data_IF_251782156975
#
_entry.id   IF_251782156975
#
_cell.length_a   1.000
_cell.length_b   1.000
_cell.length_c   1.000
_cell.angle_alpha   90.00
_cell.angle_beta   90.00
_cell.angle_gamma   90.00
#
_symmetry.space_group_name_H-M   'P 1'
#
loop_
_entity.id
_entity.type
_entity.pdbx_description
1 polymer ?
#
# COMPACT_ATOMS: atom_id res chain seq x y z
N UNK A 1 1.84 -2.79 -15.59
CA UNK A 1 0.56 -1.60 -14.70
C UNK A 1 -0.76 -2.93 -14.81
N UNK A 2 -1.02 -2.78 -15.86
CA UNK A 2 -2.63 -3.46 -16.15
C UNK A 2 -3.03 -4.54 -15.26
N UNK A 3 -1.86 -5.69 -15.36
CA UNK A 3 -1.63 -6.76 -14.51
C UNK A 3 -1.89 -6.71 -12.64
N UNK A 4 -1.31 -5.29 -12.39
CA UNK A 4 -1.28 -5.43 -10.91
C UNK A 4 -2.73 -4.66 -11.32
N UNK A 5 -3.12 -4.00 -11.68
CA UNK A 5 -4.42 -3.03 -11.04
C UNK A 5 -5.47 -4.31 -11.47
N UNK A 6 -5.15 -5.37 -11.76
CA UNK A 6 -6.58 -6.35 -12.49
C UNK A 6 -6.41 -7.31 -10.80
N UNK A 7 -5.18 -7.83 -10.36
CA UNK A 7 -5.09 -8.44 -9.54
C UNK A 7 -5.61 -7.62 -8.09
N UNK A 8 -5.26 -6.40 -7.73
CA UNK A 8 -5.62 -5.61 -6.87
C UNK A 8 -7.53 -5.53 -6.96
N UNK A 9 -8.21 -5.26 -8.02
CA UNK A 9 -9.41 -5.30 -8.08
C UNK A 9 -10.05 -6.85 -7.73
N UNK A 10 -9.05 -7.83 -8.64
CA UNK A 10 -10.13 -9.18 -8.02
C UNK A 10 -9.64 -9.97 -6.71
N UNK A 11 -8.43 -9.19 -6.07
CA UNK A 11 -8.63 -9.38 -4.91
C UNK A 11 -9.64 -8.81 -3.45
N UNK A 12 -9.71 -7.56 -4.41
CA UNK A 12 -10.43 -6.20 -3.42
C UNK A 12 -12.20 -6.83 -3.33
N UNK A 13 -12.62 -7.49 -4.72
CA UNK A 13 -13.90 -8.57 -4.78
C UNK A 13 -13.88 -9.49 -3.83
N UNK A 14 -13.14 -10.32 -4.04
CA UNK A 14 -13.05 -11.36 -2.81
C UNK A 14 -12.72 -10.99 -1.92
N UNK A 15 -12.13 -10.10 -1.08
CA UNK A 15 -12.31 -9.34 0.12
C UNK A 15 -13.48 -9.30 0.74
N UNK A 16 -13.58 -8.13 0.01
CA UNK A 16 -15.31 -7.99 0.22
C UNK A 16 -16.49 -9.01 0.57
N UNK A 17 -16.47 -10.39 -0.72
CA UNK A 17 -16.81 -10.71 -0.78
C UNK A 17 -17.13 -11.92 0.39
N UNK A 18 -15.81 -12.57 1.06
CA UNK A 18 -15.49 -13.08 1.98
C UNK A 18 -15.23 -12.44 3.19
N UNK A 19 -14.95 -11.07 3.55
CA UNK A 19 -14.95 -10.77 5.31
C UNK A 19 -15.41 -9.20 5.03
N UNK A 20 -16.67 -9.08 4.51
CA UNK A 20 -17.85 -8.23 4.59
C UNK A 20 -18.59 -8.10 6.35
N UNK A 21 -18.51 -9.80 6.83
CA UNK A 21 -19.43 -9.67 7.68
C UNK A 21 -17.81 -9.07 9.07
N UNK A 22 -16.97 -9.21 8.76
CA UNK A 22 -15.84 -8.68 9.56
C UNK A 22 -15.88 -7.38 9.53
N UNK A 23 -15.80 -6.56 8.75
CA UNK A 23 -15.61 -5.32 8.22
C UNK A 23 -17.18 -4.52 9.22
N UNK A 24 -18.30 -5.20 8.96
CA UNK A 24 -19.47 -4.92 9.48
C UNK A 24 -19.53 -4.66 11.42
N UNK A 25 -18.65 -6.02 11.53
CA UNK A 25 -18.50 -6.62 13.14
C UNK A 25 -17.23 -5.34 14.16
N UNK A 26 -17.01 -4.69 13.20
CA UNK A 26 -15.98 -3.68 13.40
C UNK A 26 -14.34 -4.26 13.73
N UNK A 27 -14.07 -5.29 13.08
CA UNK A 27 -12.83 -5.92 13.45
C UNK A 27 -11.67 -4.83 12.94
N UNK A 28 -10.41 -4.97 13.67
CA UNK A 28 -9.59 -4.17 13.54
C UNK A 28 -8.90 -4.00 11.88
N UNK A 29 -8.29 -3.07 11.76
CA UNK A 29 -7.91 -2.09 10.21
C UNK A 29 -6.74 -3.73 10.28
N UNK A 30 -5.81 -3.89 11.16
CA UNK A 30 -4.42 -5.07 11.25
C UNK A 30 -5.39 -6.41 10.83
N UNK A 31 -5.87 -6.70 11.36
CA UNK A 31 -7.14 -7.83 10.92
C UNK A 31 -7.59 -8.18 9.88
N UNK A 32 -8.13 -7.09 9.09
CA UNK A 32 -8.37 -6.94 7.57
C UNK A 32 -7.66 -7.17 6.88
N UNK A 33 -6.18 -5.83 6.98
CA UNK A 33 -5.19 -6.37 6.38
C UNK A 33 -4.58 -7.52 6.17
N UNK A 34 -4.10 -8.40 6.83
CA UNK A 34 -3.76 -9.36 7.23
C UNK A 34 -5.02 -10.11 6.43
N UNK A 35 -6.11 -10.56 6.05
CA UNK A 35 -7.06 -10.84 5.61
C UNK A 35 -7.39 -10.65 4.05
N UNK A 36 -6.34 -9.51 3.87
CA UNK A 36 -6.82 -9.00 2.51
C UNK A 36 -5.54 -9.67 1.86
N UNK A 37 -4.35 -9.53 2.57
CA UNK A 37 -2.85 -10.41 2.27
C UNK A 37 -3.14 -11.83 1.95
N UNK A 38 -3.95 -12.82 2.54
CA UNK A 38 -4.22 -13.68 2.30
C UNK A 38 -5.11 -14.12 0.62
N UNK A 39 -5.80 -12.93 0.18
CA UNK A 39 -6.60 -13.07 -1.05
C UNK A 39 -5.43 -12.29 -2.16
N UNK A 40 -4.66 -11.47 -1.59
CA UNK A 40 -3.62 -10.43 -2.58
C UNK A 40 -2.44 -11.55 -2.59
N UNK A 41 -1.54 -12.08 -2.08
CA UNK A 41 -0.40 -12.87 -2.70
C UNK A 41 -0.87 -13.99 -3.63
N UNK A 42 -2.04 -14.87 -2.99
CA UNK A 42 -1.87 -16.29 -4.49
C UNK A 42 -2.31 -15.63 -5.61
N UNK A 43 -3.76 -14.50 -6.13
CA UNK A 43 -3.52 -13.93 -7.03
C UNK A 43 -2.31 -13.21 -7.61
N UNK A 44 -1.73 -13.02 -7.14
CA UNK A 44 -0.14 -12.15 -7.88
C UNK A 44 0.66 -13.54 -7.89
N UNK A 45 1.01 -14.63 -7.07
CA UNK A 45 1.09 -15.76 -7.59
C UNK A 45 0.82 -16.13 -8.70
N UNK A 46 -0.31 -16.70 -9.36
CA UNK A 46 -1.07 -16.99 -10.08
C UNK A 46 -0.47 -16.21 -11.24
N UNK A 47 -0.36 -15.06 -11.02
CA UNK A 47 -0.56 -13.74 -12.49
C UNK A 47 1.28 -14.12 -12.67
N UNK A 48 2.28 -14.65 -12.35
CA UNK A 48 3.77 -14.84 -12.43
C UNK A 48 4.23 -13.98 -10.97
N UNK A 49 3.93 -13.22 -10.44
CA UNK A 49 5.07 -12.65 -9.13
C UNK A 49 5.39 -13.63 -8.20
N UNK A 50 6.20 -15.09 -8.64
CA UNK A 50 6.31 -16.31 -7.63
C UNK A 50 7.32 -15.62 -6.27
N UNK A 51 8.12 -14.67 -6.55
CA UNK A 51 8.88 -14.07 -5.57
C UNK A 51 8.41 -12.78 -4.65
N UNK A 52 7.30 -12.45 -4.76
CA UNK A 52 6.36 -11.11 -4.10
C UNK A 52 5.68 -12.00 -2.77
N UNK A 53 5.24 -11.15 -1.78
CA UNK A 53 4.74 -11.23 -0.54
C UNK A 53 3.81 -10.32 -0.21
N UNK A 54 2.62 -10.62 -0.12
CA UNK A 54 2.03 -9.51 0.49
C UNK A 54 2.22 -9.55 1.92
N UNK A 55 2.47 -8.46 2.89
CA UNK A 55 3.01 -8.31 3.92
C UNK A 55 2.37 -6.93 4.77
N UNK A 56 1.43 -7.69 5.54
CA UNK A 56 0.99 -6.40 6.35
C UNK A 56 1.86 -5.76 7.55
N UNK A 57 2.04 -4.33 7.59
CA UNK A 57 2.71 -4.02 8.69
C UNK A 57 4.35 -4.10 8.68
N UNK A 58 4.80 -4.89 7.27
CA UNK A 58 6.56 -5.16 6.98
C UNK A 58 7.43 -3.56 7.34
N UNK A 59 7.91 -3.80 8.03
CA UNK A 59 8.88 -1.82 8.36
C UNK A 59 10.11 -2.76 8.39
N UNK A 60 10.75 -3.52 7.35
CA UNK A 60 12.39 -3.22 7.39
C UNK A 60 12.50 -3.65 5.71
N UNK A 61 14.09 -3.09 5.59
CA UNK A 61 14.23 -3.24 4.11
C UNK A 61 15.56 -3.49 4.11
N UNK A 62 16.17 -4.43 3.75
CA UNK A 62 17.65 -5.23 4.01
C UNK A 62 17.81 -5.55 5.35
N UNK A 63 16.95 -5.24 6.75
CA UNK A 63 17.24 -5.30 8.10
C UNK A 63 17.56 -4.06 8.37
N UNK A 64 17.13 -3.12 8.08
CA UNK A 64 16.72 -1.51 8.79
C UNK A 64 15.38 -1.11 8.84
N UNK A 65 15.06 -0.23 9.62
CA UNK A 65 13.65 0.01 9.48
C UNK A 65 13.61 1.03 7.94
N UNK A 66 12.41 0.58 7.63
CA UNK A 66 11.65 1.51 5.88
C UNK A 66 11.66 3.14 6.62
N UNK A 67 12.04 4.23 5.89
CA UNK A 67 11.96 5.34 6.02
C UNK A 67 11.39 5.91 4.41
N UNK A 68 10.61 6.72 4.68
CA UNK A 68 11.02 8.00 3.42
C UNK A 68 11.44 9.67 3.63
N UNK A 69 11.68 10.29 2.87
CA UNK A 69 11.89 11.18 2.79
C UNK A 69 10.15 12.17 2.06
N UNK A 70 10.31 12.77 3.84
CA UNK A 70 8.98 13.51 3.30
C UNK A 70 9.35 14.90 2.32
N UNK A 71 8.26 15.37 1.58
CA UNK A 71 8.22 16.47 1.06
C UNK A 71 9.71 17.65 1.52
N UNK A 72 10.10 18.01 2.77
CA UNK A 72 10.69 18.92 3.73
C UNK A 72 12.09 17.94 3.70
N UNK A 73 12.31 17.11 3.06
CA UNK A 73 13.58 16.15 3.27
C UNK A 73 13.50 15.76 4.46
N UNK A 74 12.34 15.68 5.30
CA UNK A 74 12.71 14.84 6.56
C UNK A 74 12.52 13.43 6.64
N UNK A 75 13.49 12.58 7.20
CA UNK A 75 13.57 11.34 7.15
C UNK A 75 12.40 10.84 8.83
N UNK A 76 11.06 9.84 7.73
CA UNK A 76 10.00 9.57 8.57
C UNK A 76 10.23 8.16 8.56
N UNK A 77 9.84 7.20 9.71
CA UNK A 77 9.70 6.01 9.24
C UNK A 77 8.18 5.52 8.80
N UNK A 78 8.76 4.52 8.72
CA UNK A 78 7.07 4.22 7.69
C UNK A 78 6.76 3.07 8.09
N UNK A 79 5.27 2.39 8.44
CA UNK A 79 4.77 1.33 8.61
C UNK A 79 3.31 1.10 7.28
N UNK A 80 3.44 0.95 6.14
CA UNK A 80 2.20 0.73 5.26
C UNK A 80 1.64 -0.44 6.15
N UNK A 81 -0.03 -0.70 5.89
CA UNK A 81 -1.18 -1.21 6.11
C UNK A 81 -1.02 -2.71 5.75
N UNK A 82 -0.44 -2.29 4.48
CA UNK A 82 -0.39 -4.15 3.68
C UNK A 82 0.70 -3.63 2.83
N UNK A 83 1.42 -4.28 2.30
CA UNK A 83 2.53 -4.23 0.93
C UNK A 83 2.58 -5.40 0.42
N UNK A 84 2.50 -5.37 -0.90
CA UNK A 84 2.94 -6.51 -2.08
C UNK A 84 4.67 -5.97 -2.35
N UNK A 85 5.54 -6.84 -2.24
CA UNK A 85 6.94 -6.35 -2.08
C UNK A 85 8.31 -7.88 -2.25
N UNK A 86 8.56 -7.52 -3.30
CA UNK A 86 9.97 -9.11 -3.08
C UNK A 86 10.90 -9.26 -1.94
N UNK A 87 10.69 -8.68 -0.40
CA UNK A 87 11.27 -7.93 0.82
C UNK A 87 12.95 -7.97 0.62
N UNK A 88 12.83 -7.23 -0.94
CA UNK A 88 14.47 -6.66 -1.06
C UNK A 88 15.11 -7.92 -1.94
N UNK A 89 14.66 -8.59 -2.47
CA UNK A 89 14.57 -9.58 -3.17
C UNK A 89 15.20 -9.23 -4.97
N UNK A 90 14.69 -8.11 -5.17
CA UNK A 90 14.54 -8.00 -6.56
C UNK A 90 14.93 -6.42 -6.58
N UNK A 91 16.27 -6.01 -7.08
CA UNK A 91 16.59 -4.50 -6.70
C UNK A 91 15.70 -3.60 -7.52
N UNK A 92 15.79 -4.47 -9.30
CA UNK A 92 15.00 -3.02 -9.98
C UNK A 92 13.44 -3.13 -9.89
N UNK A 93 12.73 -4.19 -9.31
CA UNK A 93 11.63 -3.96 -8.71
C UNK A 93 11.27 -4.18 -7.70
N UNK A 94 11.47 -3.93 -6.41
CA UNK A 94 11.39 -4.54 -4.87
C UNK A 94 9.88 -4.50 -4.84
N UNK A 95 9.32 -3.08 -4.75
CA UNK A 95 8.29 -2.81 -4.25
C UNK A 95 6.77 -2.73 -5.28
N UNK A 96 5.90 -3.42 -6.03
CA UNK A 96 4.92 -3.48 -6.73
C UNK A 96 3.54 -2.98 -6.18
N UNK A 97 3.04 -3.02 -4.57
CA UNK A 97 1.80 -2.18 -4.15
C UNK A 97 1.88 -2.10 -3.09
N UNK A 98 1.18 -0.86 -2.27
CA UNK A 98 1.38 -0.32 -0.74
C UNK A 98 -0.64 -0.18 -0.83
N UNK A 99 -0.85 -0.03 0.10
CA UNK A 99 -2.12 -0.05 0.83
C UNK A 99 -2.34 0.45 2.08
N UNK A 100 -3.38 1.55 2.23
CA UNK A 100 -3.76 2.24 3.63
C UNK A 100 -4.56 1.76 4.00
N UNK A 101 -5.53 0.88 4.65
CA UNK A 101 -6.70 0.88 5.13
C UNK A 101 -7.29 1.63 6.63
N UNK A 102 -8.67 2.68 5.97
CA UNK A 102 -9.40 3.15 7.05
C UNK A 102 -10.68 2.80 7.05
N UNK A 103 -11.19 2.92 8.67
CA UNK A 103 -12.53 3.25 8.31
C UNK A 103 -13.04 4.73 8.65
N UNK A 104 -14.32 4.58 8.19
CA UNK A 104 -15.37 5.97 8.35
C UNK A 104 -15.34 6.61 9.66
N UNK A 105 -14.91 6.02 11.17
CA UNK A 105 -15.01 5.80 12.34
C UNK A 105 -13.45 7.33 12.54
N UNK A 106 -12.65 7.07 11.64
CA UNK A 106 -11.46 7.72 12.04
C UNK A 106 -11.45 9.43 11.66
N UNK A 107 -10.34 9.95 12.34
CA UNK A 107 -10.08 11.26 11.92
C UNK A 107 -9.78 11.82 10.42
N UNK A 108 -10.21 12.60 9.84
CA UNK A 108 -9.71 12.91 8.36
C UNK A 108 -8.34 13.16 8.06
N UNK A 109 -7.81 13.65 9.31
CA UNK A 109 -6.36 14.22 9.46
C UNK A 109 -5.63 13.00 9.15
N UNK A 110 -6.20 11.88 9.66
CA UNK A 110 -5.47 10.24 9.23
C UNK A 110 -5.18 10.52 7.61
N UNK A 111 -6.70 10.58 6.76
CA UNK A 111 -6.37 10.35 5.40
C UNK A 111 -5.34 10.87 4.55
N UNK A 112 -5.26 12.37 4.76
CA UNK A 112 -4.63 13.73 4.07
C UNK A 112 -3.16 12.94 4.43
N UNK A 113 -2.74 12.17 5.63
CA UNK A 113 -1.23 11.98 5.79
C UNK A 113 -0.89 10.24 5.09
N UNK A 114 -1.66 9.46 4.99
CA UNK A 114 -1.85 7.86 4.58
C UNK A 114 -2.04 8.46 3.04
N UNK A 115 -2.14 9.10 2.41
CA UNK A 115 -2.28 9.46 0.85
C UNK A 115 -1.33 10.68 0.42
N UNK A 116 -0.56 11.53 1.55
CA UNK A 116 0.75 12.17 1.27
C UNK A 116 1.75 10.62 1.07
N UNK A 117 1.72 10.18 1.66
CA UNK A 117 2.69 8.80 1.98
C UNK A 117 2.41 7.75 0.82
N UNK A 118 1.47 8.01 0.36
CA UNK A 118 1.15 6.77 -0.83
C UNK A 118 1.83 7.64 -2.13
N UNK A 119 1.53 8.88 -2.18
CA UNK A 119 2.15 9.81 -2.87
C UNK A 119 4.00 9.40 -2.99
N UNK A 120 4.25 9.85 -1.74
CA UNK A 120 5.83 9.87 -1.82
C UNK A 120 6.28 8.71 -2.61
N UNK A 121 5.59 7.28 -1.83
CA UNK A 121 6.19 5.64 -1.86
C UNK A 121 6.41 5.77 -3.30
N UNK A 122 4.97 6.00 -4.15
CA UNK A 122 4.60 5.79 -5.80
C UNK A 122 5.92 6.72 -6.29
N UNK A 123 6.65 7.57 -5.98
CA UNK A 123 7.99 8.11 -6.69
C UNK A 123 8.44 7.61 -6.99
N UNK A 124 8.91 7.17 -8.59
CA UNK A 124 9.72 6.66 -8.97
C UNK A 124 10.93 6.54 -8.56
N UNK A 125 11.89 7.57 -8.42
CA UNK A 125 13.30 7.82 -7.43
C UNK A 125 12.85 9.09 -6.31
N UNK A 126 13.82 9.06 -5.42
CA UNK A 126 13.88 10.40 -4.84
C UNK A 126 15.23 10.95 -5.41
N UNK A 127 14.95 11.49 -6.97
CA UNK A 127 15.73 12.76 -7.68
C UNK A 127 16.16 13.84 -7.24
N UNK A 128 15.16 14.19 -6.48
CA UNK A 128 14.64 16.09 -5.85
C UNK A 128 15.31 15.41 -4.45
N UNK A 129 16.30 14.57 -3.76
CA UNK A 129 17.21 14.50 -2.94
C UNK A 129 18.74 14.45 -3.11
N UNK A 130 19.25 15.64 -3.05
CA UNK A 130 21.21 14.99 -3.06
C UNK A 130 21.26 14.58 -2.32
N UNK A 131 21.74 13.42 -2.62
CA UNK A 131 22.26 12.12 -1.72
C UNK A 131 23.69 12.60 -1.61
N UNK A 132 23.94 13.81 -0.74
CA UNK A 132 25.76 14.11 -0.40
C UNK A 132 26.87 13.28 -0.58
N UNK A 133 26.38 12.04 -0.16
CA UNK A 133 27.34 11.01 0.12
C UNK A 133 27.02 9.95 -0.40
N UNK A 134 27.44 9.75 -1.65
CA UNK A 134 26.95 8.86 -2.98
C UNK A 134 26.73 7.18 -2.25
N UNK A 135 26.06 6.69 -3.24
CA UNK A 135 24.91 5.51 -2.77
C UNK A 135 23.58 5.92 -2.20
N UNK A 136 22.50 5.67 -3.17
CA UNK A 136 21.15 5.63 -2.46
C UNK A 136 20.95 4.90 -1.20
N UNK A 137 20.95 5.19 -0.07
CA UNK A 137 20.67 4.87 1.43
C UNK A 137 19.07 3.43 1.60
N UNK A 138 19.70 2.27 1.17
CA UNK A 138 18.79 1.09 1.35
C UNK A 138 17.87 1.68 2.49
N UNK A 139 17.67 2.42 3.30
CA UNK A 139 16.84 2.71 3.93
C UNK A 139 15.39 3.47 3.62
N UNK A 140 15.65 4.43 2.45
CA UNK A 140 14.59 4.71 1.61
C UNK A 140 13.66 4.02 0.37
N UNK A 141 12.70 4.04 0.80
CA UNK A 141 11.67 3.06 0.47
C UNK A 141 10.66 3.95 -0.62
N UNK A 142 11.17 4.06 -1.87
CA UNK A 142 10.06 4.55 -3.02
C UNK A 142 10.12 3.58 -4.62
N UNK A 143 9.09 3.62 -5.31
CA UNK A 143 8.99 2.41 -6.59
C UNK A 143 7.79 1.68 -6.37
N UNK A 144 6.94 2.25 -5.47
CA UNK A 144 6.10 1.28 -5.68
C UNK A 144 5.10 1.50 -7.04
N UNK A 145 5.07 0.98 -7.54
CA UNK A 145 4.23 0.96 -9.02
C UNK A 145 2.45 1.52 -8.50
N UNK A 146 2.11 0.68 -7.70
CA UNK A 146 0.41 1.38 -7.14
C UNK A 146 0.49 1.60 -5.83
N UNK A 147 0.05 2.64 -5.60
CA UNK A 147 -0.83 3.22 -4.04
C UNK A 147 -2.19 2.56 -3.79
N UNK A 148 -2.41 2.59 -3.03
CA UNK A 148 -3.85 2.28 -2.98
C UNK A 148 -4.30 2.79 -1.38
N UNK A 149 -4.91 3.70 -1.33
CA UNK A 149 -5.65 4.79 -0.20
C UNK A 149 -7.15 3.37 -0.08
N UNK A 150 -7.84 2.54 0.89
CA UNK A 150 -8.89 1.79 1.05
C UNK A 150 -9.86 2.87 2.00
N UNK A 151 -10.61 3.11 2.35
CA UNK A 151 -11.86 3.71 3.27
C UNK A 151 -12.82 2.84 3.14
N UNK A 152 -13.26 2.32 4.16
CA UNK A 152 -14.25 1.41 4.47
C UNK A 152 -15.56 1.81 5.66
N UNK A 153 -16.83 2.55 5.55
CA UNK A 153 -18.19 2.43 5.90
C UNK A 153 -18.82 1.29 6.08
N UNK A 154 -18.45 0.82 7.27
CA UNK A 154 -19.48 -0.56 7.82
C UNK A 154 -20.81 -0.16 8.13
N UNK A 155 -21.27 0.93 8.50
CA UNK A 155 -22.71 0.82 8.32
C UNK A 155 -23.20 1.49 7.28
N UNK A 156 -22.99 2.18 6.28
CA UNK A 156 -23.25 2.50 4.87
C UNK A 156 -23.56 1.01 4.11
N UNK A 157 -22.24 -0.03 4.17
CA UNK A 157 -21.64 -1.09 3.29
C UNK A 157 -21.05 -0.46 2.38
N UNK A 158 -20.37 0.90 2.22
CA UNK A 158 -19.76 1.50 0.94
C UNK A 158 -18.28 2.05 1.41
N UNK A 159 -17.64 1.48 0.00
CA UNK A 159 -16.04 1.90 0.19
C UNK A 159 -15.51 2.76 -0.70
N UNK A 160 -14.65 3.17 -0.61
CA UNK A 160 -13.87 4.21 -1.43
C UNK A 160 -12.42 4.30 -1.65
N UNK A 161 -12.03 4.01 -2.96
CA UNK A 161 -10.62 3.42 -3.31
C UNK A 161 -9.78 4.99 -3.86
N UNK A 162 -8.70 5.31 -3.31
CA UNK A 162 -8.05 6.54 -4.44
C UNK A 162 -6.83 5.69 -4.50
N UNK A 163 -6.59 5.98 -5.68
CA UNK A 163 -5.08 5.15 -6.36
C UNK A 163 -4.09 6.36 -7.02
N UNK A 164 -2.58 6.08 -6.63
CA UNK A 164 -1.59 6.00 -6.77
C UNK A 164 -0.63 5.79 -7.64
N UNK A 165 -0.11 6.54 -8.59
CA UNK A 165 1.16 6.08 -8.95
C UNK A 165 2.22 7.44 -9.69
N UNK A 166 3.28 6.72 -9.83
CA UNK A 166 4.10 7.89 -10.23
C UNK A 166 3.90 9.47 -8.88
N UNK A 167 4.06 9.56 -7.75
CA UNK A 167 3.83 10.50 -6.91
C UNK A 167 2.32 11.30 -6.92
N UNK A 168 1.35 10.87 -8.04
CA UNK A 168 0.75 11.31 -8.35
C UNK A 168 -1.18 10.72 -7.80
N UNK A 169 -1.90 11.34 -7.35
CA UNK A 169 -3.68 10.47 -7.67
C UNK A 169 -3.89 10.39 -9.04
N UNK A 170 -4.42 9.22 -9.57
CA UNK A 170 -4.48 8.74 -10.80
C UNK A 170 -5.96 8.38 -10.92
N UNK A 171 -6.54 8.03 -9.99
CA UNK A 171 -7.82 7.29 -9.81
C UNK A 171 -8.85 7.26 -8.79
N UNK A 172 -9.93 7.68 -8.91
CA UNK A 172 -10.89 7.49 -7.44
C UNK A 172 -12.06 6.72 -7.87
N UNK A 173 -12.40 5.41 -7.24
CA UNK A 173 -13.63 4.66 -7.55
C UNK A 173 -13.95 4.33 -5.99
N UNK A 174 -15.98 3.92 -6.06
CA UNK A 174 -16.35 3.81 -4.75
C UNK A 174 -17.77 2.29 -5.07
N UNK A 175 -18.14 2.01 -4.25
CA UNK A 175 -18.86 1.19 -4.71
C UNK A 175 -19.65 0.77 -3.02
N UNK A 176 -20.08 -0.18 -3.31
CA UNK A 176 -20.95 -1.04 -2.11
C UNK A 176 -20.36 -2.48 -2.14
N UNK A 177 -20.20 -2.93 -0.49
CA UNK A 177 -19.63 -4.06 -0.38
C UNK A 177 -20.72 -5.04 0.45
#
# INVERSE_FOLDING_TARGET
MEVLKRIFQESLNEFFDTEASNIQNDVAERNLCARFAMILEPKAKAAGFLNYFADAEYNRNRGNVKTILDDNSVEVSITCDLILHSRGKLEEQDNLIALEMKKSNRPDSEEVRDCNRLRIMTKPNYDDVYVTSGSFDSRYVCGYKLGYFLWLDANNRHYRVREFSSGQEVNEFSGSF
#
